data_IF_296572275102
#
_entry.id   IF_296572275102
#
_cell.length_a   1.000
_cell.length_b   1.000
_cell.length_c   1.000
_cell.angle_alpha   90.00
_cell.angle_beta   90.00
_cell.angle_gamma   90.00
#
_symmetry.space_group_name_H-M   'P 1'
#
loop_
_entity.id
_entity.type
_entity.pdbx_description
1 polymer ?
#
# COMPACT_ATOMS: atom_id res chain seq x y z
N UNK A 1 -27.51 11.91 -30.37
CA UNK A 1 -27.77 12.66 -28.53
C UNK A 1 -27.20 11.53 -27.89
N UNK A 2 -25.65 11.72 -27.71
CA UNK A 2 -24.74 11.01 -27.09
C UNK A 2 -24.67 11.24 -25.35
N UNK A 3 -25.19 10.36 -24.81
CA UNK A 3 -24.85 10.27 -23.17
C UNK A 3 -23.89 9.08 -22.44
N UNK A 4 -23.26 9.22 -22.52
CA UNK A 4 -22.08 7.85 -22.30
C UNK A 4 -22.53 7.44 -20.68
N UNK A 5 -22.34 5.81 -21.35
CA UNK A 5 -22.72 4.79 -19.73
C UNK A 5 -20.78 5.10 -19.81
N UNK A 6 -20.41 5.65 -18.44
CA UNK A 6 -19.04 4.89 -17.93
C UNK A 6 -19.32 5.94 -16.02
N UNK A 7 -19.96 5.90 -15.62
CA UNK A 7 -19.64 6.78 -14.03
C UNK A 7 -20.13 5.96 -12.87
N UNK A 8 -20.32 4.31 -12.79
CA UNK A 8 -20.67 3.81 -11.37
C UNK A 8 -19.26 2.55 -11.00
N UNK A 9 -17.94 3.17 -11.36
CA UNK A 9 -16.56 2.26 -10.60
C UNK A 9 -15.75 3.36 -9.95
N UNK A 10 -15.67 4.41 -9.83
CA UNK A 10 -14.86 5.15 -9.65
C UNK A 10 -14.75 5.89 -8.24
N UNK A 11 -15.46 5.25 -7.96
CA UNK A 11 -15.81 5.35 -5.97
C UNK A 11 -15.32 4.65 -5.46
N UNK A 12 -15.38 3.74 -5.54
CA UNK A 12 -14.87 2.33 -4.67
C UNK A 12 -13.41 1.83 -4.15
N UNK A 13 -12.34 2.31 -4.98
CA UNK A 13 -10.59 2.43 -4.98
C UNK A 13 -10.08 3.36 -4.65
N UNK A 14 -9.27 2.81 -3.20
CA UNK A 14 -8.69 4.66 -3.07
C UNK A 14 -7.49 4.80 -4.17
N UNK A 15 -7.53 5.89 -4.86
CA UNK A 15 -6.56 6.48 -5.77
C UNK A 15 -5.00 6.18 -5.51
N UNK A 16 -4.27 5.89 -5.90
CA UNK A 16 -2.85 5.19 -5.27
C UNK A 16 -2.02 6.38 -5.16
N UNK A 17 -1.89 6.74 -3.82
CA UNK A 17 -0.72 7.91 -3.72
C UNK A 17 0.72 7.43 -3.73
N UNK A 18 1.56 8.43 -4.01
CA UNK A 18 2.71 8.15 -4.47
C UNK A 18 3.54 8.50 -3.56
N UNK A 19 4.79 6.99 -2.13
CA UNK A 19 5.42 7.31 -1.33
C UNK A 19 6.45 7.62 -1.77
N UNK A 20 7.63 8.70 -1.22
CA UNK A 20 8.83 7.92 -1.83
C UNK A 20 9.38 7.87 -0.34
N UNK A 21 10.93 7.04 -0.34
CA UNK A 21 11.46 6.35 0.64
C UNK A 21 12.89 6.45 -0.12
N UNK A 22 13.65 6.88 1.05
CA UNK A 22 15.29 6.55 0.50
C UNK A 22 15.82 5.53 1.37
N UNK A 23 16.82 4.69 -0.12
CA UNK A 23 17.36 3.74 -0.13
C UNK A 23 17.78 3.64 1.95
N UNK A 24 18.29 2.14 1.72
CA UNK A 24 18.86 1.72 2.89
C UNK A 24 18.27 2.31 4.44
N UNK A 25 16.74 2.88 4.22
CA UNK A 25 16.05 3.51 5.57
C UNK A 25 14.98 2.74 6.19
N UNK A 26 14.81 2.53 7.24
CA UNK A 26 13.32 1.44 7.55
C UNK A 26 11.69 2.56 7.60
N UNK A 27 11.27 2.36 6.94
CA UNK A 27 9.85 2.69 6.83
C UNK A 27 8.74 2.07 7.15
N UNK A 28 7.80 2.91 7.96
CA UNK A 28 6.68 1.85 8.54
C UNK A 28 5.45 2.79 7.67
N UNK A 29 4.40 2.18 6.92
CA UNK A 29 3.73 2.23 6.05
C UNK A 29 1.97 1.68 6.67
N UNK A 30 1.46 3.13 7.26
CA UNK A 30 0.03 2.28 8.00
C UNK A 30 -1.10 2.04 6.66
N UNK A 31 -1.87 1.24 7.41
CA UNK A 31 -2.85 0.68 5.94
C UNK A 31 -4.40 1.80 6.39
N UNK A 32 -3.97 2.84 5.61
CA UNK A 32 -5.08 4.37 5.27
C UNK A 32 -5.29 4.96 6.98
N UNK A 33 -6.79 4.47 7.57
CA UNK A 33 -7.02 5.05 8.64
C UNK A 33 -7.71 3.63 9.57
N UNK A 34 -7.02 2.11 8.91
CA UNK A 34 -7.34 1.14 9.71
C UNK A 34 -6.47 1.25 11.46
N UNK A 35 -7.39 1.28 12.32
CA UNK A 35 -7.23 1.05 13.82
C UNK A 35 -5.53 -0.22 13.47
N UNK A 36 -4.56 -0.02 14.18
CA UNK A 36 -3.65 -1.04 14.67
C UNK A 36 -3.64 -2.07 14.81
N UNK A 37 -4.77 -2.24 15.64
CA UNK A 37 -5.24 -3.61 16.23
C UNK A 37 -5.84 -4.69 15.40
N UNK A 38 -6.73 -4.12 14.10
CA UNK A 38 -7.09 -4.69 13.09
C UNK A 38 -6.35 -5.65 12.18
N UNK A 39 -6.91 -7.01 11.96
CA UNK A 39 -5.95 -7.76 11.13
C UNK A 39 -5.99 -7.05 9.97
N UNK A 40 -5.07 -7.07 9.10
CA UNK A 40 -5.24 -6.60 7.38
C UNK A 40 -4.10 -7.70 6.63
N UNK A 41 -4.50 -7.53 5.28
CA UNK A 41 -3.80 -8.51 4.86
C UNK A 41 -2.56 -7.36 3.88
N UNK A 42 -1.57 -7.76 3.41
CA UNK A 42 -0.47 -6.45 2.69
C UNK A 42 -0.25 -7.21 1.54
N UNK A 43 -0.39 -6.51 0.45
CA UNK A 43 0.27 -7.11 -1.76
C UNK A 43 1.35 -6.53 -1.47
N UNK A 44 2.25 -6.78 -2.12
CA UNK A 44 3.23 -5.88 -3.13
C UNK A 44 3.43 -6.67 -4.42
N UNK A 45 3.23 -5.77 -5.22
CA UNK A 45 3.10 -5.94 -6.49
C UNK A 45 1.72 -7.05 -6.85
N UNK A 46 0.84 -7.09 -6.27
CA UNK A 46 -0.35 -8.06 -6.02
C UNK A 46 -0.13 -9.62 -5.54
N UNK A 47 1.49 -9.57 -4.74
CA UNK A 47 1.77 -10.98 -4.26
C UNK A 47 1.29 -10.64 -3.21
N UNK A 48 1.04 -11.85 -2.39
CA UNK A 48 0.78 -11.68 -0.57
C UNK A 48 2.01 -11.73 0.23
N UNK A 49 2.41 -10.83 1.11
CA UNK A 49 3.45 -10.40 1.90
C UNK A 49 3.29 -11.21 3.09
N UNK A 50 4.17 -12.27 3.69
CA UNK A 50 4.06 -12.79 4.78
C UNK A 50 4.39 -11.62 5.85
N UNK A 51 3.53 -12.32 7.09
CA UNK A 51 3.02 -11.65 8.25
C UNK A 51 4.32 -11.16 9.75
N UNK A 52 5.53 -11.58 8.97
CA UNK A 52 6.98 -11.11 9.70
C UNK A 52 7.10 -9.81 8.96
N UNK A 53 6.07 -9.39 8.01
CA UNK A 53 6.79 -7.86 7.59
C UNK A 53 5.72 -6.84 8.18
N UNK A 54 4.71 -7.24 9.37
CA UNK A 54 4.05 -6.94 9.81
C UNK A 54 3.57 -6.11 11.22
N UNK A 55 3.28 -5.37 11.33
CA UNK A 55 3.23 -4.62 12.59
C UNK A 55 2.22 -4.29 13.28
N UNK A 56 0.86 -5.15 13.51
CA UNK A 56 -0.78 -4.60 13.78
C UNK A 56 -1.21 -4.60 11.74
N UNK A 57 -1.66 -3.37 11.79
CA UNK A 57 -2.10 -3.02 10.47
C UNK A 57 -1.59 -2.26 9.91
N UNK A 58 0.12 -2.18 10.18
CA UNK A 58 0.95 -1.28 9.57
C UNK A 58 2.17 -2.24 8.88
N UNK A 59 2.78 -1.91 8.17
CA UNK A 59 3.46 -2.70 6.75
C UNK A 59 4.84 -2.27 7.74
N UNK A 60 6.00 -3.09 7.53
CA UNK A 60 7.39 -2.31 8.35
C UNK A 60 8.66 -3.21 7.18
N UNK A 61 9.00 -2.18 6.27
CA UNK A 61 10.45 -2.19 5.66
C UNK A 61 11.57 -1.97 6.10
N UNK A 62 12.16 -3.04 6.42
CA UNK A 62 13.44 -2.79 6.96
C UNK A 62 14.62 -2.84 5.71
N UNK A 63 15.76 -1.54 5.89
CA UNK A 63 17.08 -1.76 4.97
C UNK A 63 16.52 -1.26 3.59
N UNK A 64 15.75 -0.48 3.21
CA UNK A 64 14.92 -0.91 2.17
C UNK A 64 15.78 -0.66 0.72
N UNK A 65 15.59 -1.11 -0.34
CA UNK A 65 16.60 -1.02 -1.45
C UNK A 65 15.74 -0.43 -2.98
N UNK A 66 16.17 -0.55 -4.08
CA UNK A 66 15.73 -0.25 -5.21
C UNK A 66 14.53 -1.50 -5.37
N UNK A 67 14.55 -2.78 -5.43
CA UNK A 67 13.60 -4.08 -5.67
C UNK A 67 12.24 -3.86 -4.62
N UNK A 68 12.26 -2.37 -3.29
CA UNK A 68 11.25 -2.78 -2.54
C UNK A 68 10.30 -1.38 -3.28
N UNK A 69 10.72 -1.07 -5.07
CA UNK A 69 9.60 0.14 -5.61
C UNK A 69 8.01 -0.70 -6.04
N UNK A 70 7.14 -0.82 -5.76
CA UNK A 70 6.12 -0.94 -6.46
C UNK A 70 4.84 -0.69 -5.87
N UNK A 71 4.04 -1.34 -6.16
CA UNK A 71 2.40 -0.88 -5.47
C UNK A 71 2.30 -1.85 -3.91
N UNK A 72 2.26 -1.15 -3.37
CA UNK A 72 1.28 -1.46 -2.08
C UNK A 72 0.38 -1.78 -2.07
N UNK A 73 -0.58 -2.89 -1.56
CA UNK A 73 -1.87 -2.87 -1.23
C UNK A 73 -2.50 -3.50 -0.02
N UNK A 74 -3.15 -2.69 0.90
CA UNK A 74 -3.99 -3.01 2.26
C UNK A 74 -5.39 -3.50 2.05
N UNK A 75 -5.53 -4.98 2.33
CA UNK A 75 -6.93 -5.30 2.87
C UNK A 75 -7.51 -5.21 3.91
N UNK A 76 -8.75 -4.79 4.46
CA UNK A 76 -8.81 -5.02 5.55
C UNK A 76 -9.73 -6.75 5.85
N UNK A 77 -9.45 -7.48 6.73
CA UNK A 77 -10.36 -8.49 7.30
C UNK A 77 -10.56 -9.57 6.20
N UNK A 78 -11.22 -10.65 6.20
CA UNK A 78 -11.61 -11.77 5.23
C UNK A 78 -12.11 -11.20 4.11
N UNK A 79 -13.05 -9.91 4.22
CA UNK A 79 -13.85 -9.42 3.21
C UNK A 79 -12.88 -8.78 2.26
N UNK A 80 -11.38 -9.06 2.46
CA UNK A 80 -10.54 -8.51 1.07
C UNK A 80 -10.92 -6.75 0.78
N UNK A 81 -11.42 -6.15 1.90
CA UNK A 81 -11.79 -4.81 1.36
C UNK A 81 -10.80 -4.05 1.54
N UNK A 82 -10.39 -3.45 0.13
CA UNK A 82 -9.30 -2.18 -0.29
C UNK A 82 -9.46 -1.40 0.94
N UNK A 83 -8.42 -1.05 1.45
CA UNK A 83 -8.46 0.56 2.17
C UNK A 83 -7.30 1.15 2.33
N UNK A 84 -6.60 0.86 1.32
CA UNK A 84 -5.45 1.72 0.94
C UNK A 84 -4.41 1.23 0.08
N UNK A 85 -4.08 1.73 -1.13
CA UNK A 85 -3.26 1.29 -1.78
C UNK A 85 -2.18 2.81 -2.49
N UNK A 86 -0.79 1.94 -2.04
CA UNK A 86 0.20 3.02 -2.07
C UNK A 86 1.36 2.69 -3.03
N UNK A 87 1.85 3.34 -3.93
CA UNK A 87 3.05 3.52 -4.98
C UNK A 87 4.16 3.81 -4.22
N UNK A 88 5.17 2.65 -3.81
CA UNK A 88 6.32 2.99 -3.29
C UNK A 88 7.34 3.15 -4.10
N UNK A 89 8.07 4.92 -4.08
CA UNK A 89 9.22 4.59 -4.91
C UNK A 89 10.46 4.85 -4.07
N UNK A 90 11.70 3.45 -4.09
CA UNK A 90 12.94 4.38 -3.37
C UNK A 90 13.32 4.41 -4.35
N UNK A 91 13.80 5.33 -3.58
CA UNK A 91 15.23 6.51 -4.37
C UNK A 91 17.07 6.91 -3.58
N UNK A 92 17.83 7.28 -4.33
CA UNK A 92 19.14 7.77 -3.43
C UNK A 92 18.63 9.24 -3.43
N UNK A 93 18.70 9.33 -1.71
CA UNK A 93 18.95 11.38 -1.54
C UNK A 93 19.77 11.67 -1.83
N UNK A 94 19.59 12.68 -3.13
CA UNK A 94 20.88 13.43 -3.39
C UNK A 94 20.90 14.83 -3.20
N UNK A 95 21.48 14.73 -1.78
CA UNK A 95 21.96 16.13 -0.93
C UNK A 95 22.40 17.21 -1.84
#
# INVERSE_FOLDING_TARGET
>A
MHKALSHLQVFLFPEPHVHYVQLGTNVTIPCGSVDQGTPVTWTANSTDLDASHLSGSHLVLRNVDLSHSGQYSCYEGPSWHLKDRVNLKVGICVI
#
